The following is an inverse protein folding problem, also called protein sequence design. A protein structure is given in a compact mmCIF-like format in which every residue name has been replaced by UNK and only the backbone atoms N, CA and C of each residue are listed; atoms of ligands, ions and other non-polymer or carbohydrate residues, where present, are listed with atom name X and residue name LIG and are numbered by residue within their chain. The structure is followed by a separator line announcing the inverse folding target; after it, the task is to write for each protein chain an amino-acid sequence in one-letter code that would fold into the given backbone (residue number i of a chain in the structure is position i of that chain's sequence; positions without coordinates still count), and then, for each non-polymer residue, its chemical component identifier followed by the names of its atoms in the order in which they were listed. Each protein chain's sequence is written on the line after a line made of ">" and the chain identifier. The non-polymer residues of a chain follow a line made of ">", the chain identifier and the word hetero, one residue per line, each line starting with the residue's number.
data_IF_375693046559
#
_entry.id   IF_375693046559
#
_cell.length_a   1.000
_cell.length_b   1.000
_cell.length_c   1.000
_cell.angle_alpha   90.00
_cell.angle_beta   90.00
_cell.angle_gamma   90.00
#
_symmetry.space_group_name_H-M   'P 1'
#
loop_
_entity.id
_entity.type
_entity.pdbx_description
1 polymer ?
#
# COMPACT_ATOMS: atom_id res chain seq x y z
N UNK A 1 -10.57 -1.61 -21.89
CA UNK A 1 -9.58 -0.87 -21.12
C UNK A 1 -9.54 -1.63 -19.99
N UNK A 2 -7.57 -1.10 -19.77
CA UNK A 2 -7.16 -1.86 -18.67
C UNK A 2 -7.69 -0.79 -17.68
N UNK A 3 -8.02 -0.91 -16.26
CA UNK A 3 -7.92 -0.16 -15.37
C UNK A 3 -7.03 0.15 -14.70
N UNK A 4 -6.63 0.91 -14.17
CA UNK A 4 -5.71 1.08 -13.09
C UNK A 4 -4.19 0.55 -13.78
N UNK A 5 -3.76 1.10 -14.23
CA UNK A 5 -2.51 0.69 -15.46
C UNK A 5 -1.57 1.99 -15.04
N UNK A 6 -0.78 1.35 -13.50
CA UNK A 6 0.20 2.32 -13.16
C UNK A 6 1.53 1.35 -13.42
N UNK A 7 2.52 1.70 -14.17
CA UNK A 7 3.86 1.50 -13.84
C UNK A 7 5.03 2.20 -12.82
N UNK A 8 5.59 1.53 -12.63
CA UNK A 8 6.65 2.29 -11.24
C UNK A 8 8.19 1.61 -11.80
N UNK A 9 8.89 2.53 -11.52
CA UNK A 9 10.01 2.38 -12.62
C UNK A 9 11.53 2.08 -11.95
N UNK A 10 12.00 1.79 -12.08
CA UNK A 10 13.79 2.06 -11.40
C UNK A 10 13.73 2.07 -9.56
N UNK A 11 12.62 1.15 -9.45
CA UNK A 11 12.59 1.15 -7.71
C UNK A 11 13.64 0.34 -7.08
N UNK A 12 13.96 0.11 -6.16
CA UNK A 12 14.44 -0.69 -5.15
C UNK A 12 13.22 -1.59 -5.05
N UNK A 13 12.77 -2.61 -5.20
CA UNK A 13 11.62 -3.73 -4.73
C UNK A 13 12.41 -4.07 -4.21
N UNK A 14 11.69 -4.75 -2.27
CA UNK A 14 12.31 -5.09 -1.17
C UNK A 14 11.05 -5.87 -0.74
N UNK A 15 10.32 -7.35 -1.18
CA UNK A 15 9.61 -8.17 -1.28
C UNK A 15 10.63 -9.51 -0.26
N UNK A 16 10.59 -9.25 1.03
CA UNK A 16 11.15 -10.60 1.96
C UNK A 16 10.23 -12.11 1.78
N UNK A 17 8.72 -11.78 1.58
CA UNK A 17 7.63 -13.00 1.19
C UNK A 17 8.45 -13.81 0.08
N UNK A 18 8.73 -12.96 -0.89
CA UNK A 18 9.02 -13.20 -2.07
C UNK A 18 10.95 -13.92 -2.39
N UNK A 19 11.48 -13.36 -1.35
CA UNK A 19 13.00 -13.25 -1.69
C UNK A 19 13.49 -12.07 -2.39
N UNK A 20 13.08 -11.04 -2.95
CA UNK A 20 13.36 -10.14 -3.61
C UNK A 20 14.06 -8.84 -3.57
N UNK A 21 15.28 -8.40 -3.52
CA UNK A 21 15.79 -7.36 -3.30
C UNK A 21 16.72 -6.94 -4.03
N UNK A 22 15.84 -6.22 -4.87
CA UNK A 22 16.93 -5.33 -6.24
C UNK A 22 16.09 -4.27 -6.90
N UNK A 23 16.79 -3.70 -7.93
CA UNK A 23 16.28 -3.00 -8.53
C UNK A 23 15.36 -2.85 -9.98
N UNK A 24 14.36 -2.62 -9.73
CA UNK A 24 13.57 -3.23 -11.11
C UNK A 24 12.50 -2.26 -11.21
N UNK A 25 11.64 -2.50 -12.65
CA UNK A 25 10.24 -2.18 -12.48
C UNK A 25 9.33 -2.67 -12.20
N UNK A 26 8.30 -2.35 -11.77
CA UNK A 26 6.59 -3.02 -11.15
C UNK A 26 5.61 -2.01 -11.54
N UNK A 27 4.53 -3.50 -11.88
CA UNK A 27 3.21 -3.06 -12.85
C UNK A 27 2.18 -3.22 -12.09
N UNK A 28 1.09 -2.20 -11.89
CA UNK A 28 -0.35 -2.71 -11.42
C UNK A 28 -1.27 -2.56 -12.18
N UNK A 29 -1.81 -3.66 -12.93
CA UNK A 29 -2.92 -3.63 -13.80
C UNK A 29 -4.66 -4.19 -13.07
N UNK A 30 -5.56 -3.86 -13.18
CA UNK A 30 -6.78 -3.77 -12.35
C UNK A 30 -6.63 -4.59 -11.02
N UNK A 31 -6.05 -3.62 -10.60
CA UNK A 31 -5.32 -3.63 -8.51
C UNK A 31 -4.43 -4.78 -8.42
N UNK A 32 -3.89 -5.73 -9.55
CA UNK A 32 -3.35 -6.75 -9.59
C UNK A 32 -1.69 -6.51 -9.97
N UNK A 33 -0.70 -6.88 -9.03
CA UNK A 33 0.50 -7.04 -9.37
C UNK A 33 1.23 -7.51 -10.48
N UNK A 34 1.17 -7.31 -11.73
CA UNK A 34 2.04 -8.08 -13.05
C UNK A 34 3.21 -7.84 -13.59
N UNK A 35 4.09 -8.50 -13.74
CA UNK A 35 5.15 -8.50 -14.30
C UNK A 35 5.17 -7.55 -15.36
N UNK A 36 5.72 -6.59 -15.13
CA UNK A 36 5.98 -5.15 -15.33
C UNK A 36 6.23 -5.24 -17.04
N UNK A 37 7.28 -5.83 -17.33
CA UNK A 37 7.61 -6.08 -18.88
C UNK A 37 6.23 -6.98 -20.15
N UNK A 38 5.20 -7.59 -19.18
CA UNK A 38 4.04 -8.52 -20.07
C UNK A 38 3.28 -7.54 -20.94
N UNK A 39 3.09 -6.37 -20.86
CA UNK A 39 1.93 -5.58 -21.49
C UNK A 39 3.09 -4.36 -22.17
N UNK A 40 2.08 -4.12 -23.31
CA UNK A 40 3.18 -2.76 -24.30
C UNK A 40 2.27 -1.51 -23.19
N UNK A 41 3.47 -0.58 -22.43
CA UNK A 41 3.30 0.90 -22.13
C UNK A 41 2.09 1.74 -22.95
N UNK A 42 0.90 1.89 -22.62
CA UNK A 42 -0.16 3.23 -23.74
C UNK A 42 0.20 4.21 -23.19
N UNK A 43 -0.39 5.02 -24.26
CA UNK A 43 -1.07 6.53 -23.62
C UNK A 43 -1.43 6.85 -22.11
N UNK A 44 -2.16 5.47 -21.87
CA UNK A 44 -3.28 5.12 -20.65
C UNK A 44 -2.23 4.94 -19.23
N UNK A 45 -0.83 4.56 -19.38
CA UNK A 45 -0.15 4.00 -18.94
C UNK A 45 0.17 5.11 -18.03
N UNK A 46 -0.28 5.48 -16.55
CA UNK A 46 0.26 5.86 -15.37
C UNK A 46 1.89 5.59 -15.36
N UNK A 47 2.87 6.36 -15.17
CA UNK A 47 3.97 6.20 -15.09
C UNK A 47 4.56 7.01 -13.50
N UNK A 48 4.93 6.40 -12.24
CA UNK A 48 5.86 6.67 -11.42
C UNK A 48 7.25 6.54 -11.45
N UNK A 49 8.46 7.33 -11.71
CA UNK A 49 9.49 7.18 -11.42
C UNK A 49 10.02 7.17 -9.95
N UNK A 50 10.37 5.97 -9.41
CA UNK A 50 11.17 5.68 -8.50
C UNK A 50 12.24 5.56 -8.14
N UNK A 51 13.28 6.00 -8.53
CA UNK A 51 14.93 5.95 -8.67
C UNK A 51 15.62 6.69 -7.61
N UNK A 52 16.18 5.74 -6.91
CA UNK A 52 16.70 5.63 -5.30
C UNK A 52 15.68 6.13 -4.04
N UNK A 53 14.59 5.83 -4.60
CA UNK A 53 13.17 5.11 -3.71
C UNK A 53 13.00 3.42 -3.64
N UNK A 54 12.74 3.64 -2.19
CA UNK A 54 12.63 1.40 -1.64
C UNK A 54 11.01 1.90 -2.71
N UNK A 55 10.91 0.73 -2.87
CA UNK A 55 9.45 -0.06 -3.24
C UNK A 55 9.12 -1.60 -2.39
N UNK A 56 8.39 -1.08 -1.84
CA UNK A 56 7.80 -2.35 -0.69
C UNK A 56 6.14 -3.14 -0.82
N UNK A 57 5.98 -3.93 -0.28
CA UNK A 57 4.58 -4.60 0.04
C UNK A 57 4.38 -3.01 1.29
N UNK A 58 2.92 -2.87 1.40
CA UNK A 58 2.17 -1.88 2.02
C UNK A 58 2.36 -2.25 3.27
N UNK A 59 2.83 -1.10 4.26
CA UNK A 59 3.49 -2.00 5.71
C UNK A 59 2.15 -2.23 6.71
N UNK A 60 2.12 -3.31 7.33
CA UNK A 60 1.42 -3.80 8.25
C UNK A 60 1.31 -3.15 9.60
N UNK A 61 0.84 -2.38 10.32
CA UNK A 61 0.36 -1.91 11.46
C UNK A 61 -0.53 -2.53 12.37
N UNK A 62 0.23 -3.77 13.64
CA UNK A 62 -0.51 -4.74 13.76
C UNK A 62 -1.19 -4.12 14.97
N UNK A 63 -0.94 -2.33 15.70
CA UNK A 63 -1.42 -2.26 16.67
C UNK A 63 -1.46 -0.81 16.90
N UNK A 64 -2.96 -0.61 16.56
CA UNK A 64 -3.23 1.10 16.52
C UNK A 64 -4.33 1.25 16.98
N UNK A 65 -4.98 2.37 17.68
CA UNK A 65 -6.55 2.85 17.73
C UNK A 65 -7.07 3.65 16.86
N UNK A 66 -7.91 2.70 15.91
CA UNK A 66 -8.59 3.28 15.27
C UNK A 66 -9.96 3.45 15.02
N UNK A 67 -10.94 3.09 15.92
CA UNK A 67 -12.05 3.52 16.53
C UNK A 67 -12.29 4.80 16.22
N UNK A 68 -12.32 5.95 15.61
CA UNK A 68 -12.16 7.27 15.58
C UNK A 68 -13.34 7.72 15.99
N UNK A 69 -13.33 8.80 17.35
CA UNK A 69 -14.43 9.74 18.01
C UNK A 69 -15.03 8.19 18.87
N UNK A 70 -14.73 6.94 18.74
CA UNK A 70 -15.56 6.02 20.07
C UNK A 70 -14.06 5.88 21.08
N UNK A 71 -13.39 6.24 21.25
CA UNK A 71 -12.22 6.42 22.35
C UNK A 71 -11.36 7.53 22.60
N UNK A 72 -10.91 8.29 23.16
CA UNK A 72 -10.23 9.08 23.73
C UNK A 72 -8.55 8.98 22.63
N UNK A 73 -7.92 7.92 22.14
CA UNK A 73 -7.13 7.79 21.33
C UNK A 73 -7.01 7.26 20.27
N UNK A 74 -8.50 7.43 19.36
CA UNK A 74 -9.11 6.97 18.43
C UNK A 74 -8.81 7.60 17.23
N UNK A 75 -7.76 7.42 15.89
CA UNK A 75 -7.43 8.41 15.09
C UNK A 75 -8.20 8.08 13.99
N UNK A 76 -8.19 8.54 12.94
CA UNK A 76 -8.65 8.06 11.45
C UNK A 76 -8.34 7.43 10.69
N UNK A 77 -8.18 6.84 10.11
CA UNK A 77 -7.18 5.51 9.62
C UNK A 77 -6.94 6.07 8.65
N UNK A 78 -7.36 6.86 7.54
CA UNK A 78 -7.36 7.50 6.16
C UNK A 78 -6.50 8.26 5.85
N UNK A 79 -6.49 9.26 7.29
CA UNK A 79 -5.70 10.52 7.17
C UNK A 79 -4.13 9.87 7.72
N UNK A 80 -4.10 9.02 8.61
CA UNK A 80 -2.78 8.91 9.76
C UNK A 80 -1.86 7.08 8.81
N UNK A 81 -2.75 6.75 7.60
CA UNK A 81 -2.15 4.82 7.81
C UNK A 81 -1.68 5.60 6.54
N UNK A 82 -2.19 5.64 5.66
CA UNK A 82 -1.73 5.79 4.05
C UNK A 82 -1.01 7.03 3.64
N UNK A 83 -0.41 7.97 3.90
CA UNK A 83 0.75 8.83 4.59
C UNK A 83 2.05 8.54 4.62
N UNK A 84 1.70 7.03 5.69
CA UNK A 84 3.03 6.40 6.78
C UNK A 84 3.11 4.97 5.57
N UNK A 85 2.91 4.82 4.55
CA UNK A 85 2.88 3.70 3.95
C UNK A 85 2.19 2.71 4.64
N UNK A 86 1.37 2.68 5.69
CA UNK A 86 0.37 1.19 5.80
C UNK A 86 -0.84 1.49 5.60
N UNK A 87 -0.88 0.06 5.08
CA UNK A 87 -1.52 -0.25 3.93
C UNK A 87 -3.02 -1.08 4.61
N UNK A 88 -2.59 -1.91 5.64
CA UNK A 88 -3.77 -2.56 6.19
C UNK A 88 -3.21 -2.16 8.02
N UNK A 89 -3.89 -2.10 8.59
CA UNK A 89 -3.85 -2.07 9.93
C UNK A 89 -5.30 -2.83 10.78
N UNK A 90 -4.77 -3.29 12.41
CA UNK A 90 -5.21 -3.63 13.01
C UNK A 90 -5.74 -2.84 14.09
N UNK A 91 -7.51 -2.44 14.42
CA UNK A 91 -7.50 -1.69 15.95
C UNK A 91 -7.23 -2.75 17.09
N UNK A 92 -6.21 -2.14 17.67
CA UNK A 92 -6.28 -2.61 19.30
C UNK A 92 -7.17 -2.58 20.25
N UNK A 93 -8.62 -3.08 20.13
CA UNK A 93 -9.45 -3.29 21.07
C UNK A 93 -9.62 -1.96 21.12
N UNK A 94 -10.15 -1.09 20.49
CA UNK A 94 -10.35 0.52 21.17
C UNK A 94 -12.40 0.46 21.06
N UNK A 95 -12.45 -0.85 20.64
CA UNK A 95 -13.92 -1.40 20.44
C UNK A 95 -14.24 -2.54 21.39
N UNK A 96 -15.09 -2.35 22.11
CA UNK A 96 -15.47 -3.61 22.86
C UNK A 96 -17.16 -3.57 23.56
N UNK A 97 -17.45 -4.01 24.28
CA UNK A 97 -18.64 -3.74 24.82
C UNK A 97 -19.35 -3.03 25.17
N UNK A 98 -18.78 -2.16 25.90
CA UNK A 98 -18.68 -0.73 26.18
C UNK A 98 -19.38 -0.31 25.10
N UNK A 99 -19.04 0.20 23.89
CA UNK A 99 -19.12 1.37 23.28
C UNK A 99 -18.99 1.04 21.56
N UNK A 100 -19.16 -0.22 21.37
CA UNK A 100 -20.03 -0.81 20.23
C UNK A 100 -21.44 -1.77 20.20
N UNK A 101 -22.38 -0.50 19.58
CA UNK A 101 -23.46 -0.23 19.77
C UNK A 101 -23.97 -0.03 18.20
#
# INVERSE_FOLDING_TARGET
>A
MMKNDILITGGHIIDPARNINEINNLRIINDIIVDADKYPVTSETRIIHADGMIVTPGLIDYHAHVFYDATEGGVRPDMYMPPNGVSPVVDAASAGPANFY
#
